data_IF_225061186243
#
_entry.id   IF_225061186243
#
_cell.length_a   1.000
_cell.length_b   1.000
_cell.length_c   1.000
_cell.angle_alpha   90.00
_cell.angle_beta   90.00
_cell.angle_gamma   90.00
#
_symmetry.space_group_name_H-M   'P 1'
#
loop_
_entity.id
_entity.type
_entity.pdbx_description
1 polymer ?
#
# COMPACT_ATOMS: atom_id res chain seq x y z
N UNK A 1 36.15 84.56 39.47
CA UNK A 1 34.96 83.64 39.33
C UNK A 1 34.06 83.75 38.43
N UNK A 2 34.30 83.20 37.55
CA UNK A 2 32.70 82.76 36.51
C UNK A 2 33.30 81.29 35.61
N UNK A 3 32.34 80.70 36.24
CA UNK A 3 32.08 79.33 35.30
C UNK A 3 32.05 78.80 34.12
N UNK A 4 33.09 77.65 33.94
CA UNK A 4 32.45 77.51 32.48
C UNK A 4 32.15 75.85 32.54
N UNK A 5 30.79 75.51 32.16
CA UNK A 5 29.57 74.32 32.23
C UNK A 5 30.15 73.44 31.02
N UNK A 6 30.96 72.18 31.21
CA UNK A 6 31.15 71.41 29.72
C UNK A 6 30.06 70.67 29.99
N UNK A 7 29.57 69.91 29.20
CA UNK A 7 28.45 68.74 28.94
C UNK A 7 29.21 67.72 28.05
N UNK A 8 29.12 66.36 28.61
CA UNK A 8 29.80 65.42 27.53
C UNK A 8 28.90 64.92 26.76
N UNK A 9 29.03 65.22 25.66
CA UNK A 9 28.32 64.68 24.34
C UNK A 9 28.68 63.43 24.14
N UNK A 10 27.48 61.92 23.86
CA UNK A 10 27.55 61.21 23.15
C UNK A 10 28.87 59.74 23.56
N UNK A 11 28.32 59.15 24.28
CA UNK A 11 28.58 57.64 23.98
C UNK A 11 27.70 56.50 24.25
N UNK A 12 27.14 56.90 23.39
CA UNK A 12 25.76 56.09 22.93
C UNK A 12 24.75 55.49 21.65
N UNK A 13 25.99 54.97 21.24
CA UNK A 13 25.31 54.52 19.36
C UNK A 13 25.94 52.91 19.04
N UNK A 14 27.37 53.22 19.67
CA UNK A 14 27.73 51.80 18.64
C UNK A 14 27.41 50.05 18.64
N UNK A 15 26.72 50.12 20.55
CA UNK A 15 26.55 48.61 21.19
C UNK A 15 24.69 48.06 20.38
N UNK A 16 23.91 49.58 20.03
CA UNK A 16 22.61 49.12 19.80
C UNK A 16 23.04 48.52 18.12
N UNK A 17 23.13 49.31 17.39
CA UNK A 17 23.43 49.14 16.21
C UNK A 17 23.91 47.90 15.67
N UNK A 18 24.98 47.45 16.27
CA UNK A 18 25.28 45.80 15.78
C UNK A 18 24.76 45.07 16.90
N UNK A 19 23.78 45.28 18.14
CA UNK A 19 22.23 44.21 18.14
C UNK A 19 21.47 43.90 17.67
N UNK A 20 20.98 45.48 17.04
CA UNK A 20 19.86 45.43 15.82
C UNK A 20 20.40 44.51 14.19
N UNK A 21 21.46 44.46 14.33
CA UNK A 21 21.68 43.82 13.09
C UNK A 21 21.67 42.82 12.93
N UNK A 22 21.87 42.08 14.26
CA UNK A 22 22.19 40.67 14.62
C UNK A 22 20.76 40.34 14.88
N UNK A 23 19.28 40.79 15.03
CA UNK A 23 18.13 40.41 15.55
C UNK A 23 17.73 40.36 13.75
N UNK A 24 18.30 41.11 13.21
CA UNK A 24 17.93 41.37 11.55
C UNK A 24 18.62 40.14 10.62
N UNK A 25 19.50 39.60 11.16
CA UNK A 25 20.09 38.79 10.68
C UNK A 25 19.06 37.20 11.00
N UNK A 26 18.98 37.13 12.51
CA UNK A 26 18.09 36.15 12.91
C UNK A 26 16.70 35.81 12.15
N UNK A 27 16.29 36.97 11.84
CA UNK A 27 15.05 37.22 11.29
C UNK A 27 14.97 36.58 10.11
N UNK A 28 15.80 37.18 8.95
CA UNK A 28 15.97 36.65 7.69
C UNK A 28 16.27 35.02 7.73
N UNK A 29 17.18 34.89 8.55
CA UNK A 29 17.21 33.47 8.49
C UNK A 29 16.10 32.59 8.58
N UNK A 30 15.49 33.51 10.10
CA UNK A 30 14.21 32.40 10.23
C UNK A 30 13.29 32.69 8.77
N UNK A 31 12.68 33.78 8.57
CA UNK A 31 12.02 33.71 6.68
C UNK A 31 12.92 32.89 6.06
N UNK A 32 13.72 33.01 5.68
CA UNK A 32 14.24 31.92 4.72
C UNK A 32 14.20 30.47 4.93
N UNK A 33 14.04 30.10 6.26
CA UNK A 33 13.86 28.95 6.68
C UNK A 33 12.71 28.27 7.13
N UNK A 34 11.27 29.19 6.86
CA UNK A 34 9.82 28.98 7.65
C UNK A 34 9.25 29.46 6.41
N UNK A 35 10.09 30.08 4.90
CA UNK A 35 9.28 30.21 3.95
C UNK A 35 8.86 29.67 3.28
N UNK A 36 10.31 28.51 3.64
CA UNK A 36 9.96 27.19 2.43
C UNK A 36 8.62 26.44 2.77
N UNK A 37 8.18 26.63 3.73
CA UNK A 37 7.25 25.81 4.14
C UNK A 37 5.87 26.10 3.92
N UNK A 38 5.53 27.37 3.27
CA UNK A 38 4.45 27.57 2.30
C UNK A 38 4.00 27.73 0.87
N UNK A 39 5.12 26.43 0.00
CA UNK A 39 4.48 26.01 -1.13
C UNK A 39 3.00 25.51 -0.69
N UNK A 40 2.22 25.92 -1.78
CA UNK A 40 0.96 25.01 -1.65
C UNK A 40 1.37 23.62 -2.35
N UNK A 41 0.81 22.36 -2.20
CA UNK A 41 1.44 21.21 -2.59
C UNK A 41 1.12 21.30 -3.76
N UNK A 42 2.13 21.02 -4.87
CA UNK A 42 1.41 21.18 -6.53
C UNK A 42 0.67 20.17 -6.72
N UNK A 43 -0.05 20.70 -7.51
CA UNK A 43 -1.33 19.66 -7.99
C UNK A 43 -0.90 18.32 -8.11
N UNK A 44 -0.96 17.16 -7.82
CA UNK A 44 -0.79 15.80 -7.77
C UNK A 44 -1.65 15.49 -8.90
N UNK A 45 -0.54 15.16 -10.13
CA UNK A 45 -1.06 15.08 -11.18
C UNK A 45 -1.89 14.06 -11.21
N UNK A 46 -3.24 13.88 -11.16
CA UNK A 46 -4.19 12.02 -11.31
C UNK A 46 -4.13 11.34 -12.27
N UNK A 47 -3.30 12.37 -13.01
CA UNK A 47 -2.88 10.88 -14.68
C UNK A 47 -1.83 9.83 -14.55
N UNK A 48 -1.64 9.38 -13.27
CA UNK A 48 -0.54 8.31 -12.50
C UNK A 48 -1.21 7.23 -11.87
N UNK A 49 -2.50 7.96 -11.24
CA UNK A 49 -3.39 6.94 -10.82
C UNK A 49 -3.57 5.73 -11.46
N UNK A 50 -3.77 4.07 -10.97
CA UNK A 50 -4.61 3.50 -11.80
C UNK A 50 -5.72 4.06 -13.01
N UNK A 51 -5.96 3.77 -14.36
CA UNK A 51 -6.81 4.86 -14.96
C UNK A 51 -8.23 4.56 -14.44
N UNK A 52 -8.94 5.92 -14.35
CA UNK A 52 -10.27 6.42 -14.03
C UNK A 52 -10.79 5.08 -15.22
N UNK A 53 -10.32 4.84 -15.99
CA UNK A 53 -11.44 3.61 -17.29
C UNK A 53 -11.20 2.31 -16.55
N UNK A 54 -10.16 2.00 -15.50
CA UNK A 54 -10.54 0.97 -14.66
C UNK A 54 -11.69 0.52 -13.56
N UNK A 55 -11.66 1.33 -13.00
CA UNK A 55 -12.89 1.64 -12.46
C UNK A 55 -14.21 1.80 -13.06
N UNK A 56 -14.28 2.68 -14.27
CA UNK A 56 -14.94 3.18 -14.79
C UNK A 56 -15.45 1.60 -15.89
N UNK A 57 -14.35 0.28 -16.50
CA UNK A 57 -14.70 -0.81 -17.23
C UNK A 57 -15.26 -2.00 -16.31
N UNK A 58 -15.27 -1.76 -14.38
CA UNK A 58 -15.99 -2.23 -13.53
C UNK A 58 -17.30 -1.64 -13.93
N UNK A 59 -17.38 -0.66 -13.93
CA UNK A 59 -19.40 0.13 -13.80
C UNK A 59 -19.87 -0.30 -15.25
N UNK A 60 -18.80 -0.39 -16.39
CA UNK A 60 -19.82 -0.24 -17.51
C UNK A 60 -20.00 -1.98 -17.99
N UNK A 61 -19.03 -2.73 -18.01
CA UNK A 61 -19.64 -4.39 -17.50
C UNK A 61 -21.09 -4.91 -16.72
N UNK A 62 -21.64 -3.58 -16.03
CA UNK A 62 -22.48 -3.87 -15.34
C UNK A 62 -23.72 -3.38 -15.95
N UNK A 63 -23.72 -2.66 -17.29
CA UNK A 63 -24.94 -2.03 -18.13
C UNK A 63 -25.62 -3.00 -19.41
N UNK A 64 -24.89 -3.93 -19.76
CA UNK A 64 -25.94 -4.37 -20.98
C UNK A 64 -26.93 -4.72 -20.28
N UNK A 65 -27.09 -5.47 -19.03
CA UNK A 65 -28.91 -5.79 -19.02
C UNK A 65 -29.70 -5.72 -18.32
N UNK A 66 -30.08 -3.67 -17.79
CA UNK A 66 -30.94 -2.95 -17.31
C UNK A 66 -31.94 -2.65 -17.93
N UNK A 67 -32.12 -3.09 -19.29
CA UNK A 67 -32.96 -1.88 -20.39
C UNK A 67 -34.12 -3.17 -20.53
N UNK A 68 -34.29 -4.36 -19.76
CA UNK A 68 -35.81 -5.26 -20.07
C UNK A 68 -35.93 -5.12 -18.41
N UNK A 69 -36.97 -5.05 -18.18
CA UNK A 69 -38.01 -5.24 -16.97
C UNK A 69 -38.38 -3.86 -16.26
N UNK A 70 -39.06 -3.28 -17.39
CA UNK A 70 -40.40 -2.06 -17.18
C UNK A 70 -41.57 -2.88 -16.76
N UNK A 71 -42.32 -2.39 -15.88
CA UNK A 71 -43.70 -2.91 -15.80
C UNK A 71 -44.50 -4.91 -15.95
N UNK A 72 -44.76 -4.90 -14.59
CA UNK A 72 -45.93 -4.58 -13.66
C UNK A 72 -45.96 -5.04 -12.35
N UNK A 73 -46.59 -4.91 -11.83
CA UNK A 73 -47.36 -5.56 -10.05
C UNK A 73 -48.35 -6.54 -10.14
N UNK A 74 -48.06 -6.84 -8.72
CA UNK A 74 -48.90 -7.76 -7.91
C UNK A 74 -49.01 -9.32 -8.20
N UNK A 75 -48.67 -9.49 -6.34
CA UNK A 75 -49.10 -10.87 -5.69
C UNK A 75 -49.63 -12.48 -6.63
N UNK A 76 -49.07 -13.23 -5.87
CA UNK A 76 -50.12 -14.76 -5.64
C UNK A 76 -49.02 -15.46 -5.05
N UNK A 77 -49.26 -15.75 -3.58
CA UNK A 77 -49.17 -16.98 -2.95
C UNK A 77 -49.65 -18.02 -3.60
N UNK A 78 -48.92 -19.18 -3.76
CA UNK A 78 -49.66 -20.56 -3.48
C UNK A 78 -48.04 -21.86 -4.15
N UNK A 79 -48.20 -22.67 -3.20
CA UNK A 79 -47.29 -23.61 -2.97
C UNK A 79 -47.64 -24.37 -3.61
N UNK A 80 -46.55 -25.26 -4.93
CA UNK A 80 -46.13 -27.20 -5.15
C UNK A 80 -44.83 -26.99 -5.80
N UNK A 81 -44.40 -28.09 -4.86
CA UNK A 81 -43.85 -29.14 -5.60
C UNK A 81 -43.01 -28.96 -6.56
N UNK A 82 -41.70 -29.45 -6.66
CA UNK A 82 -40.86 -30.57 -7.56
C UNK A 82 -41.08 -29.85 -9.28
N UNK A 83 -39.54 -29.20 -8.93
CA UNK A 83 -38.14 -30.00 -9.61
C UNK A 83 -36.88 -30.03 -9.44
N UNK A 84 -36.30 -30.72 -8.92
CA UNK A 84 -35.00 -31.01 -8.21
C UNK A 84 -33.97 -29.91 -8.96
N UNK A 85 -33.59 -29.48 -9.73
CA UNK A 85 -32.06 -28.82 -10.50
C UNK A 85 -31.19 -28.74 -9.44
N UNK A 86 -30.22 -29.56 -9.62
CA UNK A 86 -29.16 -29.43 -8.87
C UNK A 86 -28.26 -28.02 -9.21
N UNK A 87 -27.66 -27.59 -8.39
CA UNK A 87 -26.86 -26.54 -8.51
C UNK A 87 -26.01 -26.62 -9.64
N UNK A 88 -26.05 -25.87 -11.01
CA UNK A 88 -25.31 -26.19 -11.66
C UNK A 88 -23.94 -25.93 -10.96
N UNK A 89 -22.79 -26.39 -10.81
CA UNK A 89 -21.27 -26.54 -10.78
C UNK A 89 -21.31 -25.10 -11.76
N UNK A 90 -21.05 -24.09 -11.61
CA UNK A 90 -20.51 -22.81 -11.85
C UNK A 90 -18.97 -23.46 -12.78
N UNK A 91 -18.67 -23.37 -13.69
CA UNK A 91 -17.50 -23.86 -14.35
C UNK A 91 -16.81 -22.76 -13.99
N UNK A 92 -15.79 -23.00 -13.36
CA UNK A 92 -15.03 -21.57 -13.23
C UNK A 92 -14.49 -21.53 -14.41
N UNK A 93 -14.56 -20.10 -14.71
CA UNK A 93 -14.13 -19.79 -16.27
C UNK A 93 -12.39 -19.55 -15.81
N UNK A 94 -12.05 -20.09 -17.46
CA UNK A 94 -10.08 -20.14 -17.67
C UNK A 94 -10.03 -18.33 -16.99
N UNK A 95 -9.26 -18.26 -16.54
CA UNK A 95 -8.47 -17.07 -16.67
C UNK A 95 -7.67 -16.59 -17.83
N UNK A 96 -8.37 -15.15 -18.23
CA UNK A 96 -7.94 -14.91 -19.75
C UNK A 96 -6.90 -13.22 -18.99
N UNK A 97 -5.90 -13.62 -19.07
CA UNK A 97 -4.72 -12.21 -19.05
C UNK A 97 -5.62 -10.89 -19.80
N UNK A 98 -5.63 -11.30 -21.15
CA UNK A 98 -6.17 -10.19 -21.63
C UNK A 98 -7.11 -9.34 -21.23
N UNK A 99 -8.65 -9.10 -20.79
CA UNK A 99 -9.03 -9.33 -20.08
C UNK A 99 -8.88 -9.08 -18.46
N UNK A 100 -8.13 -8.83 -17.88
CA UNK A 100 -7.75 -9.14 -16.77
C UNK A 100 -7.94 -7.23 -16.43
N UNK A 101 -8.35 -6.81 -15.14
CA UNK A 101 -8.62 -5.45 -14.88
C UNK A 101 -7.73 -4.89 -14.44
N UNK A 102 -6.46 -5.55 -13.66
CA UNK A 102 -5.16 -5.18 -13.33
C UNK A 102 -4.21 -5.99 -13.94
N UNK A 103 -3.38 -5.21 -14.35
CA UNK A 103 -2.09 -5.43 -14.71
C UNK A 103 -0.93 -5.07 -13.86
N UNK A 104 -0.55 -6.02 -12.94
CA UNK A 104 0.86 -6.09 -12.33
C UNK A 104 1.62 -6.58 -12.34
N UNK A 105 3.13 -5.56 -12.63
CA UNK A 105 4.37 -6.04 -12.68
C UNK A 105 4.90 -6.43 -11.35
N UNK A 106 5.61 -7.27 -11.07
CA UNK A 106 6.21 -8.08 -9.62
C UNK A 106 7.55 -8.16 -9.49
N UNK A 107 8.50 -7.06 -8.63
CA UNK A 107 9.59 -7.17 -8.45
C UNK A 107 10.18 -8.65 -8.42
N UNK A 108 11.30 -9.23 -9.28
CA UNK A 108 12.12 -10.74 -8.78
C UNK A 108 12.83 -10.17 -7.68
N UNK A 109 12.48 -9.71 -6.50
CA UNK A 109 13.56 -9.56 -5.57
C UNK A 109 14.34 -10.44 -5.01
N UNK A 110 15.30 -10.51 -4.36
CA UNK A 110 16.25 -11.79 -3.65
C UNK A 110 15.05 -12.82 -2.70
N UNK A 111 15.59 -13.69 -2.30
CA UNK A 111 14.60 -14.44 -1.50
C UNK A 111 14.57 -14.07 -0.35
N UNK A 112 15.78 -13.30 0.42
CA UNK A 112 15.50 -12.77 1.84
C UNK A 112 14.54 -11.65 1.86
N UNK A 113 13.71 -11.12 1.47
CA UNK A 113 12.80 -10.42 1.57
C UNK A 113 11.64 -10.92 1.77
N UNK A 114 11.45 -12.13 1.31
CA UNK A 114 10.09 -13.30 0.88
C UNK A 114 10.26 -14.48 1.35
N UNK A 115 10.18 -15.39 0.93
CA UNK A 115 9.96 -16.68 0.97
C UNK A 115 11.35 -17.18 2.16
N UNK A 116 12.24 -16.63 1.34
CA UNK A 116 13.68 -17.04 2.23
C UNK A 116 13.14 -16.61 4.15
N UNK A 117 12.61 -15.63 4.41
CA UNK A 117 12.16 -15.49 5.82
C UNK A 117 11.08 -16.56 5.85
N UNK A 118 10.92 -17.53 5.05
CA UNK A 118 9.88 -18.56 5.31
C UNK A 118 11.16 -19.98 5.97
N UNK A 119 12.19 -19.37 5.21
CA UNK A 119 12.91 -20.94 5.61
C UNK A 119 13.45 -21.54 4.04
N UNK A 120 12.52 -21.05 3.20
CA UNK A 120 12.67 -21.41 1.21
C UNK A 120 14.02 -21.27 0.99
N UNK A 121 14.71 -21.81 0.32
CA UNK A 121 15.93 -22.01 -0.15
C UNK A 121 15.20 -21.91 -1.83
N UNK A 122 16.51 -20.83 -2.56
CA UNK A 122 16.04 -20.41 -3.85
C UNK A 122 17.16 -22.27 -3.95
N UNK A 123 16.87 -22.47 -5.24
CA UNK A 123 18.16 -23.62 -6.26
C UNK A 123 18.92 -23.02 -6.86
N UNK A 124 18.90 -21.65 -7.37
CA UNK A 124 19.95 -20.80 -8.27
C UNK A 124 19.14 -20.44 -9.30
N UNK A 125 17.88 -21.08 -9.84
CA UNK A 125 17.34 -20.98 -11.31
C UNK A 125 16.03 -20.15 -10.88
N UNK A 126 15.13 -19.64 -10.46
CA UNK A 126 14.13 -19.47 -9.62
C UNK A 126 14.29 -18.11 -8.23
N UNK A 127 14.13 -17.31 -8.19
CA UNK A 127 13.86 -16.44 -6.97
C UNK A 127 12.36 -16.80 -6.33
N UNK A 128 11.74 -17.41 -6.99
CA UNK A 128 10.04 -18.25 -6.53
C UNK A 128 10.35 -19.41 -6.08
N UNK A 129 9.32 -19.78 -4.98
CA UNK A 129 9.46 -21.51 -5.13
C UNK A 129 8.45 -21.97 -6.28
N UNK A 130 8.14 -23.16 -6.74
CA UNK A 130 7.63 -23.46 -7.48
C UNK A 130 6.35 -24.31 -6.62
N UNK A 131 5.30 -23.32 -6.98
CA UNK A 131 3.98 -23.30 -6.25
C UNK A 131 2.76 -24.43 -6.94
N UNK A 132 3.53 -25.11 -8.04
CA UNK A 132 2.81 -26.39 -8.47
C UNK A 132 3.14 -27.45 -7.59
N UNK A 133 4.18 -27.60 -7.37
CA UNK A 133 4.97 -28.93 -6.36
C UNK A 133 4.69 -28.46 -5.10
N UNK A 134 5.38 -27.13 -4.74
CA UNK A 134 4.95 -26.73 -3.13
C UNK A 134 5.31 -25.57 -2.72
N UNK A 135 4.44 -25.35 -2.01
CA UNK A 135 4.75 -24.23 -1.18
C UNK A 135 4.94 -23.72 0.00
N UNK A 136 6.07 -23.06 0.29
CA UNK A 136 6.55 -22.85 1.52
C UNK A 136 5.15 -22.53 2.53
N UNK A 137 5.03 -23.24 3.67
CA UNK A 137 3.56 -22.62 4.38
C UNK A 137 4.00 -21.30 5.22
N UNK A 138 3.11 -21.10 5.82
CA UNK A 138 2.84 -19.77 6.36
C UNK A 138 2.97 -19.70 7.53
N UNK A 139 3.74 -19.32 8.75
CA UNK A 139 3.78 -19.58 9.85
C UNK A 139 2.39 -18.96 10.53
N UNK A 140 1.54 -20.33 11.59
CA UNK A 140 0.72 -20.12 11.91
C UNK A 140 0.94 -19.04 13.26
N UNK A 141 -0.21 -19.17 14.43
CA UNK A 141 -0.27 -18.28 15.43
C UNK A 141 -0.45 -16.50 14.99
N UNK A 142 -0.18 -15.65 15.65
CA UNK A 142 0.14 -14.33 15.68
C UNK A 142 0.51 -13.63 14.61
N UNK A 143 1.24 -14.92 13.44
CA UNK A 143 1.79 -14.45 12.43
C UNK A 143 0.18 -13.87 11.13
N UNK A 144 -0.23 -14.75 11.25
CA UNK A 144 -1.80 -15.24 10.44
C UNK A 144 -2.52 -13.92 10.30
N UNK A 145 -2.08 -12.95 11.17
CA UNK A 145 -3.24 -11.67 11.22
C UNK A 145 -2.45 -10.85 10.28
N UNK A 146 -0.97 -11.23 9.76
CA UNK A 146 -0.46 -10.26 8.70
C UNK A 146 -0.19 -11.21 7.30
N UNK A 147 -0.98 -11.77 7.37
CA UNK A 147 -0.49 -12.70 5.78
C UNK A 147 -0.81 -12.69 4.84
N UNK A 148 -1.05 -11.37 4.60
CA UNK A 148 -1.63 -10.99 3.23
C UNK A 148 -0.88 -10.53 2.42
N UNK A 149 0.53 -10.61 2.75
CA UNK A 149 1.86 -10.47 1.71
C UNK A 149 1.79 -12.03 1.00
N UNK A 150 2.00 -13.00 1.67
CA UNK A 150 2.45 -14.14 1.46
C UNK A 150 0.58 -14.43 0.05
N UNK A 151 -0.13 -14.36 0.48
CA UNK A 151 -1.48 -14.33 -0.08
C UNK A 151 -1.47 -13.66 -1.87
N UNK A 152 -0.90 -12.17 -1.22
CA UNK A 152 -1.13 -11.46 -2.56
C UNK A 152 0.44 -12.15 -3.75
N UNK A 153 1.50 -12.52 -3.24
CA UNK A 153 2.43 -12.72 -3.77
C UNK A 153 2.07 -14.10 -4.43
N UNK A 154 1.42 -15.18 -4.15
CA UNK A 154 0.76 -16.34 -4.39
C UNK A 154 -0.28 -16.43 -5.10
N UNK A 155 -1.05 -15.14 -4.89
CA UNK A 155 -2.46 -14.70 -6.28
C UNK A 155 -1.27 -14.69 -7.23
N UNK A 156 -0.78 -13.54 -7.57
CA UNK A 156 0.23 -13.27 -8.67
C UNK A 156 1.07 -14.14 -8.62
N UNK A 157 1.74 -15.24 -8.46
CA UNK A 157 2.53 -16.26 -9.24
C UNK A 157 1.67 -16.99 -9.98
N UNK A 158 0.02 -17.41 -8.76
CA UNK A 158 -0.53 -18.37 -9.84
C UNK A 158 -1.18 -17.78 -11.30
N UNK A 159 -1.42 -16.46 -11.26
CA UNK A 159 -1.88 -15.44 -12.02
C UNK A 159 -1.38 -16.01 -13.48
N UNK A 160 -0.21 -16.46 -13.71
CA UNK A 160 0.72 -17.04 -14.50
C UNK A 160 0.35 -18.34 -15.19
N UNK A 161 -0.12 -19.37 -14.68
CA UNK A 161 -0.35 -20.21 -14.23
C UNK A 161 -1.60 -20.86 -15.40
N UNK A 162 -0.75 -21.56 -16.38
CA UNK A 162 -1.55 -21.69 -18.15
C UNK A 162 -3.24 -22.45 -17.71
N UNK A 163 -3.61 -22.98 -16.68
CA UNK A 163 -4.70 -23.28 -16.21
C UNK A 163 -5.24 -23.03 -15.09
N UNK A 164 -5.09 -21.63 -14.36
CA UNK A 164 -5.74 -21.43 -13.71
C UNK A 164 -6.80 -20.90 -13.74
N UNK A 165 -7.73 -21.46 -13.03
CA UNK A 165 -9.06 -21.52 -12.64
C UNK A 165 -9.41 -20.34 -12.01
N UNK A 166 -11.04 -19.29 -12.23
CA UNK A 166 -11.14 -18.46 -11.02
C UNK A 166 -11.09 -17.22 -11.99
N UNK A 167 -11.60 -15.96 -11.18
CA UNK A 167 -11.65 -14.63 -11.62
C UNK A 167 -10.23 -14.35 -12.05
N UNK A 168 -9.77 -13.78 -12.61
CA UNK A 168 -8.42 -12.71 -13.63
C UNK A 168 -8.29 -11.25 -13.33
N UNK A 169 -8.82 -11.36 -11.84
CA UNK A 169 -8.89 -9.35 -11.55
C UNK A 169 -7.81 -8.51 -11.49
N UNK A 170 -6.87 -9.36 -11.17
CA UNK A 170 -5.12 -9.03 -11.60
C UNK A 170 -4.57 -9.89 -11.68
N UNK A 171 -3.70 -9.65 -12.73
CA UNK A 171 -2.67 -10.62 -13.34
C UNK A 171 -1.26 -10.05 -13.39
N UNK A 172 -0.25 -11.42 -13.22
CA UNK A 172 1.15 -10.34 -13.09
C UNK A 172 2.16 -10.85 -14.95
N UNK A 173 1.63 -9.62 -14.95
CA UNK A 173 3.00 -8.94 -16.32
C UNK A 173 4.34 -9.02 -16.15
N UNK A 174 5.25 -9.73 -17.15
CA UNK A 174 6.50 -9.84 -17.33
C UNK A 174 7.45 -8.53 -18.11
N UNK A 175 6.22 -7.64 -18.56
CA UNK A 175 7.27 -6.23 -18.84
C UNK A 175 6.70 -4.94 -18.27
N UNK A 176 7.27 -4.29 -17.57
CA UNK A 176 6.82 -3.58 -16.54
C UNK A 176 5.81 -2.01 -17.05
N UNK A 177 5.85 -2.37 -18.53
CA UNK A 177 5.86 -1.28 -19.57
C UNK A 177 4.18 -1.78 -19.79
N UNK A 178 4.13 -2.74 -19.70
CA UNK A 178 2.67 -3.14 -19.73
C UNK A 178 1.56 -3.06 -18.28
N UNK A 179 2.00 -2.79 -17.34
CA UNK A 179 1.76 -3.30 -16.11
C UNK A 179 0.69 -1.31 -15.45
N UNK A 180 0.06 -1.44 -15.06
CA UNK A 180 -0.99 -0.04 -14.42
C UNK A 180 -0.43 -0.46 -12.95
N UNK A 181 0.43 -1.06 -12.18
CA UNK A 181 1.52 -0.62 -10.42
C UNK A 181 2.09 -1.69 -10.89
N UNK A 182 3.45 -1.61 -10.01
CA UNK A 182 4.24 -2.34 -9.28
C UNK A 182 4.22 -2.88 -7.94
N UNK A 183 4.22 -4.17 -7.78
CA UNK A 183 3.93 -4.90 -6.78
C UNK A 183 5.35 -5.12 -6.11
N UNK A 184 5.93 -4.91 -5.20
CA UNK A 184 6.63 -4.80 -4.49
C UNK A 184 6.61 -6.00 -2.92
N UNK A 185 7.48 -7.52 -3.48
CA UNK A 185 6.79 -8.51 -2.64
C UNK A 185 7.50 -8.40 -1.76
N UNK A 186 8.15 -7.68 -0.79
CA UNK A 186 8.50 -7.14 0.80
C UNK A 186 7.91 -8.19 1.90
N UNK A 187 8.07 -9.15 2.55
CA UNK A 187 6.85 -9.87 3.61
C UNK A 187 7.57 -8.68 4.92
N UNK A 188 7.13 -7.63 4.50
CA UNK A 188 7.53 -6.65 5.68
C UNK A 188 7.11 -6.49 6.87
N UNK A 189 5.82 -7.85 7.00
CA UNK A 189 5.19 -8.14 8.45
C UNK A 189 6.06 -9.29 9.18
N UNK A 190 5.95 -10.14 8.64
CA UNK A 190 7.11 -10.93 9.21
C UNK A 190 8.60 -10.83 9.00
N UNK A 191 9.15 -10.03 7.95
CA UNK A 191 10.27 -9.49 8.55
C UNK A 191 10.11 -9.05 9.98
N UNK A 192 8.96 -8.23 10.62
CA UNK A 192 9.04 -7.37 11.56
C UNK A 192 8.98 -8.34 12.53
N UNK A 193 7.93 -9.47 12.45
CA UNK A 193 7.74 -10.39 13.37
C UNK A 193 9.13 -11.31 14.20
N UNK A 194 9.79 -11.62 12.67
CA UNK A 194 10.97 -12.60 13.09
C UNK A 194 12.30 -11.96 13.70
N UNK A 195 12.42 -11.19 13.18
CA UNK A 195 13.80 -9.84 13.39
C UNK A 195 13.94 -8.46 13.61
N UNK A 196 12.66 -8.06 14.46
CA UNK A 196 12.61 -7.03 14.69
C UNK A 196 13.74 -6.59 16.08
N UNK A 197 13.76 -7.44 16.62
CA UNK A 197 14.87 -7.71 18.08
C UNK A 197 15.81 -7.27 17.38
N UNK A 198 16.95 -6.78 17.98
CA UNK A 198 18.47 -6.73 17.97
C UNK A 198 19.03 -7.51 19.02
N UNK A 199 19.65 -8.47 17.98
CA UNK A 199 20.69 -9.07 18.52
C UNK A 199 22.22 -8.86 18.82
N UNK A 200 22.63 -9.31 20.19
CA UNK A 200 24.31 -8.54 20.19
C UNK A 200 25.11 -9.70 19.44
N UNK A 201 26.60 -9.16 18.68
CA UNK A 201 26.69 -7.85 19.21
C UNK A 201 25.97 -6.86 18.24
N UNK A 202 25.44 -6.85 17.42
CA UNK A 202 24.69 -6.01 16.25
C UNK A 202 24.14 -4.98 17.23
N UNK A 203 24.14 -3.76 15.85
CA UNK A 203 23.48 -2.36 16.77
C UNK A 203 22.07 -2.33 16.27
N UNK A 204 21.83 -2.97 14.72
CA UNK A 204 20.85 -2.93 14.09
C UNK A 204 19.76 -4.61 14.10
N UNK A 205 18.89 -3.59 14.31
CA UNK A 205 17.68 -5.73 13.96
C UNK A 205 17.87 -6.18 12.58
N UNK A 206 17.82 -7.11 12.11
CA UNK A 206 17.84 -7.48 10.38
C UNK A 206 16.90 -7.01 9.94
N UNK A 207 15.54 -6.76 11.02
CA UNK A 207 14.03 -6.25 10.00
C UNK A 207 14.41 -4.78 9.45
N UNK A 208 15.52 -3.82 10.18
CA UNK A 208 15.60 -2.76 9.82
C UNK A 208 16.95 -2.77 8.92
N UNK A 209 17.76 -3.32 8.65
CA UNK A 209 18.66 -4.33 7.73
C UNK A 209 18.28 -4.47 6.00
N UNK A 210 17.11 -4.94 6.22
CA UNK A 210 15.94 -5.35 5.06
C UNK A 210 15.46 -4.42 4.69
N UNK A 211 14.71 -3.35 5.57
CA UNK A 211 14.00 -2.16 5.04
C UNK A 211 15.52 -0.96 4.50
N UNK A 212 16.56 -0.94 4.85
CA UNK A 212 17.58 -0.52 4.24
C UNK A 212 17.79 -1.09 3.00
N UNK A 213 18.07 -2.07 2.72
CA UNK A 213 18.35 -2.98 1.60
C UNK A 213 17.44 -2.58 0.35
N UNK A 214 15.86 -3.05 1.20
CA UNK A 214 14.76 -2.19 0.32
C UNK A 214 14.85 -1.07 -0.65
N UNK A 215 15.19 -0.15 0.33
CA UNK A 215 15.30 1.37 -0.35
C UNK A 215 16.49 1.70 -1.36
N UNK A 216 17.41 0.61 -1.13
CA UNK A 216 18.27 1.49 -2.01
C UNK A 216 18.18 0.05 -2.77
N UNK A 217 17.59 -0.80 -2.92
CA UNK A 217 16.65 -1.79 -4.21
C UNK A 217 15.63 -1.01 -5.08
N UNK A 218 15.01 -0.44 -4.54
CA UNK A 218 13.71 0.40 -5.32
C UNK A 218 14.77 1.30 -6.06
N UNK A 219 15.39 2.32 -5.42
CA UNK A 219 15.86 3.34 -5.90
C UNK A 219 17.04 3.29 -7.38
N UNK A 220 17.41 1.76 -7.45
CA UNK A 220 18.06 1.41 -8.56
C UNK A 220 17.56 1.22 -10.08
N UNK A 221 15.98 0.59 -9.29
CA UNK A 221 14.98 -0.05 -10.74
C UNK A 221 14.58 1.36 -11.32
N UNK A 222 14.35 0.80 -12.88
CA UNK A 222 13.73 1.56 -13.59
C UNK A 222 12.56 1.84 -13.83
N UNK A 223 12.05 1.30 -13.06
CA UNK A 223 10.44 1.53 -12.85
C UNK A 223 10.14 2.55 -11.83
N UNK A 224 11.12 2.52 -10.82
CA UNK A 224 10.79 3.44 -9.64
C UNK A 224 11.78 4.97 -10.08
N UNK A 225 12.59 4.59 -10.95
CA UNK A 225 12.99 6.00 -11.18
C UNK A 225 12.13 6.64 -12.41
N UNK A 226 11.28 5.88 -13.21
CA UNK A 226 9.92 6.40 -13.66
C UNK A 226 8.97 6.90 -13.23
N UNK A 227 8.39 6.44 -12.15
CA UNK A 227 7.52 7.22 -11.39
C UNK A 227 7.44 7.50 -9.99
N UNK A 228 8.60 7.95 -9.62
CA UNK A 228 9.29 7.92 -8.69
C UNK A 228 8.53 7.05 -7.09
N UNK A 229 7.59 6.21 -7.10
CA UNK A 229 7.56 5.11 -5.83
C UNK A 229 5.98 5.49 -6.36
N UNK A 230 5.41 6.45 -7.14
CA UNK A 230 3.88 6.62 -7.50
C UNK A 230 2.77 5.62 -7.95
N UNK A 231 3.37 4.62 -8.40
CA UNK A 231 2.89 3.30 -8.65
C UNK A 231 3.13 1.83 -8.16
N UNK A 232 4.11 2.09 -7.49
CA UNK A 232 4.22 1.03 -6.32
C UNK A 232 4.04 1.06 -5.08
N UNK A 233 3.13 -0.25 -4.71
CA UNK A 233 2.21 -1.07 -3.86
C UNK A 233 3.48 -1.38 -2.97
N UNK A 234 3.34 -1.14 -1.70
CA UNK A 234 4.18 -1.30 -0.81
C UNK A 234 3.41 -1.91 0.45
N UNK A 235 3.64 -3.54 0.88
CA UNK A 235 3.40 -4.37 1.64
C UNK A 235 3.48 -3.68 2.81
N UNK A 236 2.63 -2.90 3.84
CA UNK A 236 2.92 -2.56 5.53
C UNK A 236 1.35 -3.35 6.14
N UNK A 237 1.34 -4.09 6.00
CA UNK A 237 0.26 -4.43 6.59
C UNK A 237 0.56 -4.91 8.37
N UNK A 238 1.26 -5.24 9.09
CA UNK A 238 1.62 -4.78 10.30
C UNK A 238 1.49 -3.69 10.67
N UNK A 239 1.11 -2.99 11.72
CA UNK A 239 1.51 -1.34 11.69
C UNK A 239 2.67 -0.93 12.26
N UNK A 240 3.65 -1.98 12.91
CA UNK A 240 5.04 -1.54 13.31
C UNK A 240 6.20 -2.34 12.18
N UNK A 241 5.48 -2.98 11.22
CA UNK A 241 6.29 -3.43 9.89
C UNK A 241 6.56 -1.82 8.82
N UNK A 242 8.01 -1.95 8.28
CA UNK A 242 7.89 -0.59 7.69
C UNK A 242 8.38 0.69 8.77
N UNK A 243 9.14 0.56 9.55
CA UNK A 243 8.83 1.75 10.77
C UNK A 243 10.06 2.37 10.24
N UNK A 244 11.15 2.06 9.81
CA UNK A 244 12.32 2.84 9.21
C UNK A 244 12.32 3.06 7.81
N UNK A 245 11.89 2.79 6.62
CA UNK A 245 11.26 3.21 5.66
C UNK A 245 10.36 3.81 4.94
N UNK A 246 8.96 3.68 5.76
CA UNK A 246 7.21 4.08 5.71
C UNK A 246 7.79 5.56 4.67
N UNK A 247 8.46 6.55 5.84
CA UNK A 247 8.27 7.77 5.83
C UNK A 247 8.89 7.79 4.50
N UNK A 248 10.35 7.22 3.87
CA UNK A 248 11.56 7.77 2.67
C UNK A 248 9.99 6.88 1.64
N UNK A 249 9.49 6.38 1.70
CA UNK A 249 8.03 5.52 0.77
C UNK A 249 7.08 6.25 0.71
N UNK A 250 7.11 7.61 1.52
CA UNK A 250 5.22 8.20 1.52
C UNK A 250 4.29 8.32 0.33
N UNK A 251 5.06 8.23 -0.59
CA UNK A 251 4.54 8.49 -2.38
C UNK A 251 3.62 7.00 -3.01
N UNK A 252 4.21 6.20 -2.28
CA UNK A 252 3.75 5.01 -2.15
C UNK A 252 2.59 4.46 -2.09
N UNK A 253 1.82 3.29 -2.59
CA UNK A 253 0.51 2.94 -2.31
C UNK A 253 1.06 1.84 -1.04
N UNK A 254 0.46 2.08 -0.14
CA UNK A 254 0.57 1.31 1.02
C UNK A 254 -0.72 0.09 0.75
N UNK A 255 -0.37 -0.78 1.09
CA UNK A 255 -1.46 -2.36 1.91
C UNK A 255 -1.32 -2.27 3.53
N UNK A 256 -2.36 -1.87 4.14
CA UNK A 256 -2.04 -1.61 5.69
C UNK A 256 -2.95 -2.14 6.67
N UNK A 257 -2.98 -2.24 7.48
CA UNK A 257 -4.44 -2.77 8.61
C UNK A 257 -5.29 -1.44 8.78
N UNK A 258 -4.76 -0.62 9.18
CA UNK A 258 -5.25 0.67 9.50
C UNK A 258 -4.40 2.15 9.63
N UNK A 259 -5.07 2.68 9.58
CA UNK A 259 -4.05 4.70 9.65
C UNK A 259 -3.74 4.96 11.13
N UNK A 260 -4.06 4.06 12.17
CA UNK A 260 -3.78 4.76 13.60
C UNK A 260 -2.22 5.30 13.59
N UNK A 261 -1.51 4.37 13.25
CA UNK A 261 -0.03 4.41 13.38
C UNK A 261 0.70 5.26 12.50
N UNK A 262 0.10 5.89 11.89
CA UNK A 262 1.21 6.74 10.50
C UNK A 262 0.44 8.16 10.51
N UNK A 263 1.62 9.26 10.01
CA UNK A 263 1.26 10.35 9.76
C UNK A 263 0.58 10.69 8.47
N UNK A 264 -0.61 11.57 8.28
CA UNK A 264 -1.22 11.22 7.19
C UNK A 264 -0.50 11.51 6.26
N UNK A 265 0.54 12.27 6.01
CA UNK A 265 1.09 12.38 4.47
C UNK A 265 2.04 10.98 4.20
N UNK A 266 2.34 10.37 5.01
CA UNK A 266 2.53 9.03 4.52
C UNK A 266 1.40 8.14 4.25
N UNK A 267 1.18 8.01 5.16
CA UNK A 267 -0.29 7.09 4.75
C UNK A 267 -1.76 8.13 4.72
N UNK A 268 -2.84 7.43 3.68
CA UNK A 268 -4.35 8.01 3.89
C UNK A 268 -5.05 7.64 3.07
N UNK A 269 -6.34 7.76 3.00
CA UNK A 269 -7.40 7.07 2.25
C UNK A 269 -7.67 7.34 0.87
N UNK A 270 -6.43 8.17 0.44
CA UNK A 270 -6.96 8.71 -1.03
C UNK A 270 -5.87 7.63 -1.87
N UNK A 271 -4.78 7.23 -1.15
CA UNK A 271 -4.08 6.49 -1.78
C UNK A 271 -3.87 4.84 -1.56
N UNK A 272 -4.16 4.76 -0.22
CA UNK A 272 -3.83 3.33 0.46
C UNK A 272 -4.74 2.77 0.51
N UNK A 273 -4.68 1.30 0.50
CA UNK A 273 -5.56 0.21 0.71
C UNK A 273 -5.41 -0.54 2.12
N UNK A 274 -6.90 -0.36 2.49
CA UNK A 274 -6.91 -1.39 4.27
C UNK A 274 -7.08 -2.96 3.73
N UNK A 275 -6.20 -3.63 4.09
CA UNK A 275 -6.52 -5.18 4.06
C UNK A 275 -6.53 -5.24 5.59
N UNK A 276 -7.93 -5.71 5.81
CA UNK A 276 -8.39 -6.64 7.19
C UNK A 276 -7.59 -7.23 8.13
N UNK A 277 -7.83 -7.20 9.22
CA UNK A 277 -7.38 -8.27 10.07
C UNK A 277 -7.98 -9.64 9.86
N UNK A 278 -7.08 -10.53 9.50
CA UNK A 278 -8.21 -11.81 9.54
C UNK A 278 -8.65 -12.56 10.55
N UNK A 279 -8.92 -11.97 11.84
CA UNK A 279 -9.77 -12.25 12.80
C UNK A 279 -10.74 -10.87 12.85
N UNK A 280 -10.61 -9.96 12.47
CA UNK A 280 -11.82 -9.11 12.22
C UNK A 280 -12.65 -9.70 11.49
N UNK A 281 -12.69 -10.42 10.35
CA UNK A 281 -13.77 -10.77 9.31
C UNK A 281 -14.04 -12.24 9.04
N UNK A 282 -15.16 -13.07 9.65
CA UNK A 282 -15.43 -13.86 9.17
C UNK A 282 -15.44 -14.22 7.83
N UNK A 283 -14.75 -15.83 8.01
CA UNK A 283 -14.81 -16.42 7.13
C UNK A 283 -16.14 -16.80 6.44
N UNK A 284 -16.86 -16.39 5.26
CA UNK A 284 -17.89 -17.21 4.92
C UNK A 284 -17.67 -18.11 3.45
N UNK A 285 -18.14 -19.40 4.76
CA UNK A 285 -17.80 -20.45 3.99
C UNK A 285 -18.96 -21.43 2.63
N UNK A 286 -19.75 -20.50 2.87
CA UNK A 286 -21.18 -20.59 2.36
C UNK A 286 -21.59 -20.05 1.76
N UNK A 287 -21.16 -19.12 1.20
CA UNK A 287 -21.14 -17.71 0.24
C UNK A 287 -22.07 -17.81 -0.83
N UNK A 288 -23.39 -17.80 -1.51
CA UNK A 288 -23.72 -17.85 -2.04
C UNK A 288 -23.81 -16.36 -2.75
N UNK A 289 -23.25 -15.27 -2.27
CA UNK A 289 -23.81 -14.16 -2.38
C UNK A 289 -23.05 -13.69 -3.67
N UNK A 290 -23.23 -12.64 -4.71
CA UNK A 290 -22.65 -12.74 -6.06
C UNK A 290 -22.23 -10.70 -5.32
N UNK A 291 -21.78 -9.77 -6.31
CA UNK A 291 -20.69 -8.85 -5.79
C UNK A 291 -22.39 -7.63 -5.46
N UNK A 292 -23.74 -7.87 -6.71
CA UNK A 292 -24.51 -7.15 -6.16
C UNK A 292 -25.59 -6.94 -4.82
N UNK A 293 -25.28 -8.66 -4.46
CA UNK A 293 -25.97 -8.81 -3.01
C UNK A 293 -25.20 -8.32 -2.18
N UNK A 294 -24.28 -7.65 -1.72
CA UNK A 294 -23.54 -7.17 -1.27
C UNK A 294 -23.60 -5.58 -0.88
N UNK A 295 -24.93 -4.93 -0.52
CA UNK A 295 -25.26 -3.85 -0.76
C UNK A 295 -24.59 -2.78 0.40
N UNK A 296 -23.95 -3.72 1.58
CA UNK A 296 -23.08 -3.18 2.12
C UNK A 296 -21.60 -3.39 2.02
N UNK A 297 -21.05 -2.23 1.84
CA UNK A 297 -19.59 -1.75 2.17
C UNK A 297 -18.81 -1.96 3.24
N UNK A 298 -18.35 -2.91 4.05
CA UNK A 298 -17.69 -3.12 5.00
C UNK A 298 -16.77 -1.94 5.29
N UNK A 299 -17.06 -0.59 6.02
CA UNK A 299 -16.74 0.00 6.34
C UNK A 299 -15.75 -0.27 8.14
N UNK A 300 -14.84 -0.39 8.20
CA UNK A 300 -13.74 -0.37 10.19
C UNK A 300 -13.72 0.86 10.59
N UNK A 301 -15.10 1.13 11.01
CA UNK A 301 -15.04 2.12 11.87
C UNK A 301 -14.21 2.09 13.42
N UNK A 302 -13.04 2.25 13.79
CA UNK A 302 -11.90 2.85 15.13
C UNK A 302 -12.48 3.87 15.50
N UNK A 303 -12.63 3.06 16.75
CA UNK A 303 -13.26 4.50 17.83
C UNK A 303 -11.62 5.59 18.29
N UNK A 304 -11.26 6.78 17.41
CA UNK A 304 -10.29 7.32 17.50
C UNK A 304 -10.62 8.29 18.96
N UNK A 305 -9.94 7.26 20.26
CA UNK A 305 -9.80 8.46 21.68
C UNK A 305 -9.16 9.55 21.24
N UNK A 306 -9.40 10.82 21.44
CA UNK A 306 -8.83 11.72 21.25
C UNK A 306 -8.22 12.15 22.43
#
# INVERSE_FOLDING_TARGET
MANRNTQPCGFVSQKFFTCSLVLAIVLVLYCILFWGSTAPPAPISYSLLPNEKAFSLIENQRNPLRDEIGDHLLLNHEISSLNRNQPEEQELKKCDPSKAILKVFMYDMPPEFHFGLLGWVADGKSVWPDIHTKIPPYPGGLNLQHSIEYWLTLDLLSSRLPDRRGPCTAVRVEDSREADVVFVPFFSSLSYNRYSKIEPPEKISRNKMLQKKLLSYLASQEEWKRSNGMDHIIMAHHPNSMLFARTSLWRCMFILADFGRYIQHVANVEKDVIAPYKHVIKTFVNDTSTYDDRPTLLYFQVTLAL
#
